data_IF_330853061185
#
_entry.id   IF_330853061185
#
_cell.length_a   1.000
_cell.length_b   1.000
_cell.length_c   1.000
_cell.angle_alpha   90.00
_cell.angle_beta   90.00
_cell.angle_gamma   90.00
#
_symmetry.space_group_name_H-M   'P 1'
#
loop_
_entity.id
_entity.type
_entity.pdbx_description
1 polymer ?
#
# COMPACT_ATOMS: atom_id res chain seq x y z
N UNK A 1 75.62 4.23 -34.19
CA UNK A 1 75.13 4.29 -32.53
C UNK A 1 73.69 4.67 -32.76
N UNK A 2 72.72 3.65 -32.50
CA UNK A 2 71.55 3.39 -32.43
C UNK A 2 70.92 3.92 -31.29
N UNK A 3 70.08 4.58 -31.26
CA UNK A 3 69.12 5.21 -29.74
C UNK A 3 67.75 4.55 -29.81
N UNK A 4 67.18 3.27 -29.40
CA UNK A 4 65.82 3.42 -29.44
C UNK A 4 65.11 3.85 -28.05
N UNK A 5 64.47 4.09 -29.06
CA UNK A 5 62.99 4.89 -27.94
C UNK A 5 62.01 3.95 -28.09
N UNK A 6 61.77 3.58 -26.45
CA UNK A 6 60.54 2.48 -26.25
C UNK A 6 59.44 3.37 -26.23
N UNK A 7 58.30 3.44 -26.83
CA UNK A 7 57.40 3.86 -26.51
C UNK A 7 56.19 3.23 -25.16
N UNK A 8 56.01 3.41 -24.23
CA UNK A 8 55.10 2.99 -23.26
C UNK A 8 53.94 3.22 -23.46
N UNK A 9 52.69 2.44 -23.95
CA UNK A 9 51.52 2.69 -24.22
C UNK A 9 50.51 2.23 -22.91
N UNK A 10 50.60 3.21 -22.25
CA UNK A 10 49.24 3.22 -21.31
C UNK A 10 47.76 2.65 -21.56
N UNK A 11 48.01 2.15 -21.33
CA UNK A 11 46.02 1.31 -21.12
C UNK A 11 45.08 2.19 -20.30
N UNK A 12 44.42 2.82 -20.84
CA UNK A 12 43.22 3.58 -19.94
C UNK A 12 42.32 2.62 -19.71
N UNK A 13 41.53 1.99 -18.59
CA UNK A 13 40.63 1.26 -18.35
C UNK A 13 39.53 2.32 -18.07
N UNK A 14 38.80 2.46 -18.62
CA UNK A 14 37.10 3.13 -18.54
C UNK A 14 36.61 2.23 -17.96
N UNK A 15 36.36 2.15 -16.58
CA UNK A 15 35.49 1.73 -15.60
C UNK A 15 34.00 2.26 -15.60
N UNK A 16 33.62 1.86 -17.06
CA UNK A 16 31.57 2.17 -16.81
C UNK A 16 31.05 1.36 -15.47
N UNK A 17 30.71 2.36 -14.72
CA UNK A 17 30.28 2.30 -13.76
C UNK A 17 28.36 2.36 -13.79
N UNK A 18 27.77 1.41 -13.80
CA UNK A 18 26.10 1.66 -14.47
C UNK A 18 25.73 1.96 -13.09
N UNK A 19 25.79 3.38 -12.90
CA UNK A 19 25.00 4.08 -11.73
C UNK A 19 22.92 3.84 -11.92
N UNK A 20 22.86 2.66 -11.32
CA UNK A 20 21.55 2.44 -11.37
C UNK A 20 20.56 3.88 -10.74
N UNK A 21 19.92 4.41 -12.24
CA UNK A 21 19.15 5.45 -12.14
C UNK A 21 17.60 4.86 -11.27
N UNK A 22 17.54 5.49 -9.59
CA UNK A 22 16.58 5.18 -8.82
C UNK A 22 15.40 5.51 -9.84
N UNK A 23 14.44 5.27 -10.65
CA UNK A 23 13.47 5.53 -11.30
C UNK A 23 12.76 6.16 -9.97
N UNK A 24 12.73 7.75 -9.28
CA UNK A 24 11.72 8.25 -8.43
C UNK A 24 9.84 8.22 -9.43
N UNK A 25 9.14 7.27 -9.12
CA UNK A 25 8.15 7.05 -9.81
C UNK A 25 7.70 8.49 -9.56
N UNK A 26 6.57 8.50 -10.60
CA UNK A 26 5.89 10.03 -10.20
C UNK A 26 5.39 10.31 -9.34
N UNK A 27 4.21 10.62 -8.60
CA UNK A 27 3.34 11.18 -7.72
C UNK A 27 2.29 10.49 -8.84
N UNK A 28 1.48 9.84 -7.83
CA UNK A 28 -0.19 9.24 -8.42
C UNK A 28 -1.19 10.41 -8.13
N UNK A 29 -1.36 10.57 -9.29
CA UNK A 29 -2.75 11.77 -8.95
C UNK A 29 -3.62 11.47 -7.96
N UNK A 30 -4.41 12.05 -7.07
CA UNK A 30 -5.49 11.89 -6.20
C UNK A 30 -7.02 11.73 -7.04
N UNK A 31 -7.49 11.11 -6.43
CA UNK A 31 -8.57 10.59 -6.67
C UNK A 31 -9.90 11.74 -7.24
N UNK A 32 -10.39 12.10 -8.06
CA UNK A 32 -11.18 13.22 -8.47
C UNK A 32 -11.83 13.82 -7.58
N UNK A 33 -13.01 12.89 -6.28
CA UNK A 33 -13.30 13.07 -5.23
C UNK A 33 -12.60 13.64 -4.43
N UNK A 34 -11.63 13.78 -4.75
CA UNK A 34 -10.29 13.74 -3.08
C UNK A 34 -10.67 15.06 -2.58
N UNK A 35 -11.13 14.90 -0.96
CA UNK A 35 -10.92 16.31 -0.50
C UNK A 35 -9.76 17.07 0.03
N UNK A 36 -8.78 17.31 -0.78
CA UNK A 36 -7.35 17.87 -0.69
C UNK A 36 -7.46 19.63 -0.36
N UNK A 37 -8.65 20.41 -1.09
CA UNK A 37 -9.15 21.46 -0.79
C UNK A 37 -9.52 21.95 0.82
N UNK A 38 -10.42 20.87 1.19
CA UNK A 38 -10.32 21.08 2.55
C UNK A 38 -9.24 21.15 3.73
N UNK A 39 -8.24 20.67 3.45
CA UNK A 39 -6.94 20.36 4.27
C UNK A 39 -6.08 20.93 3.84
N UNK A 40 -6.32 21.72 2.40
CA UNK A 40 -5.44 23.44 2.16
C UNK A 40 -6.39 24.03 3.10
N UNK A 41 -7.90 24.80 2.93
CA UNK A 41 -8.46 25.72 3.72
C UNK A 41 -7.99 25.03 5.12
N UNK A 42 -8.27 24.41 5.84
CA UNK A 42 -7.67 23.99 7.17
C UNK A 42 -6.37 24.69 7.48
N UNK A 43 -5.19 24.12 6.75
CA UNK A 43 -3.86 24.65 6.88
C UNK A 43 -3.70 26.53 6.54
N UNK A 44 -4.37 26.93 6.02
CA UNK A 44 -4.52 28.46 5.75
C UNK A 44 -5.42 28.92 7.53
N UNK A 45 -5.76 28.45 7.67
CA UNK A 45 -6.60 28.64 9.27
C UNK A 45 -6.04 28.40 10.06
N UNK A 46 -4.47 28.01 9.53
CA UNK A 46 -3.32 27.86 11.13
C UNK A 46 -4.14 26.27 12.14
N UNK A 47 -4.82 25.67 11.49
CA UNK A 47 -5.06 24.68 11.70
C UNK A 47 -4.38 23.42 11.44
N UNK A 48 -3.96 22.27 12.87
CA UNK A 48 -3.10 21.28 12.03
C UNK A 48 -3.61 20.71 11.15
N UNK A 49 -2.67 20.76 10.24
CA UNK A 49 -2.66 19.20 9.19
C UNK A 49 -1.54 18.78 8.58
N UNK A 50 -1.39 17.16 8.81
CA UNK A 50 -0.40 16.34 8.87
C UNK A 50 -0.86 15.64 7.66
N UNK A 51 0.51 15.66 6.77
CA UNK A 51 0.51 14.47 5.58
C UNK A 51 0.84 13.51 5.78
N UNK A 52 0.20 12.07 4.82
CA UNK A 52 1.14 11.19 5.28
C UNK A 52 2.74 10.68 4.57
N UNK A 53 3.21 10.23 5.55
CA UNK A 53 4.45 9.80 5.24
C UNK A 53 4.49 8.37 4.40
N UNK A 54 4.42 8.57 3.06
CA UNK A 54 4.38 6.86 1.87
C UNK A 54 5.55 6.29 2.43
N UNK A 55 6.64 6.64 2.68
CA UNK A 55 7.71 5.72 3.11
C UNK A 55 8.00 4.87 4.43
N UNK A 56 7.30 5.70 5.29
CA UNK A 56 7.17 5.19 6.70
C UNK A 56 5.61 4.23 6.99
N UNK A 57 4.82 4.20 5.59
CA UNK A 57 3.37 3.88 6.33
C UNK A 57 3.30 2.58 4.91
N UNK A 58 2.60 1.37 5.93
CA UNK A 58 2.58 0.05 5.35
C UNK A 58 1.22 -0.48 5.43
N UNK A 59 0.62 -0.67 4.75
CA UNK A 59 -0.91 -1.35 4.58
C UNK A 59 -0.46 -3.12 3.67
N UNK A 60 -0.42 -3.54 4.72
CA UNK A 60 -0.36 -5.43 4.33
C UNK A 60 -1.62 -6.21 4.04
N UNK A 61 -2.14 -7.23 3.46
CA UNK A 61 -3.08 -7.66 3.57
C UNK A 61 -2.73 -8.95 2.85
N UNK A 62 -3.34 -9.91 3.90
CA UNK A 62 -3.44 -11.57 3.63
C UNK A 62 -4.53 -12.18 2.99
N UNK A 63 -4.05 -13.08 2.21
CA UNK A 63 -4.70 -13.65 0.80
C UNK A 63 -4.50 -15.17 1.02
N UNK A 64 -5.38 -15.93 1.71
CA UNK A 64 -5.09 -17.24 1.62
C UNK A 64 -5.70 -17.98 0.74
N UNK A 65 -5.30 -19.12 0.32
CA UNK A 65 -5.32 -20.25 -0.40
C UNK A 65 -6.57 -20.52 -0.01
N UNK A 66 -7.61 -21.36 -0.85
CA UNK A 66 -8.65 -21.96 -0.68
C UNK A 66 -9.18 -23.45 -1.54
N UNK A 67 -10.14 -23.64 -1.73
CA UNK A 67 -10.99 -24.85 -2.56
C UNK A 67 -10.16 -26.06 -2.16
N UNK A 68 -10.63 -27.44 -2.98
CA UNK A 68 -10.14 -28.98 -2.10
C UNK A 68 -9.41 -29.17 -3.18
N UNK A 69 -8.39 -28.31 -3.57
CA UNK A 69 -6.78 -28.63 -4.35
C UNK A 69 -6.39 -27.51 -3.94
N UNK A 70 -6.51 -26.98 -2.77
CA UNK A 70 -5.78 -25.34 -1.90
C UNK A 70 -4.22 -25.87 -2.07
N UNK A 71 -3.50 -27.10 -2.19
CA UNK A 71 -2.30 -27.44 -1.83
C UNK A 71 -1.30 -27.20 -3.00
N UNK A 72 -1.97 -26.88 -3.97
CA UNK A 72 -1.57 -26.07 -5.84
C UNK A 72 -1.66 -25.07 -5.85
N UNK A 73 -2.00 -24.30 -4.63
CA UNK A 73 -1.96 -22.75 -4.67
C UNK A 73 -0.88 -22.08 -3.90
N UNK A 74 -0.56 -21.10 -3.62
CA UNK A 74 -0.44 -20.21 -2.88
C UNK A 74 -1.10 -19.27 -1.62
N UNK A 75 -0.29 -18.91 -0.78
CA UNK A 75 -0.72 -17.92 0.15
C UNK A 75 -0.15 -16.79 -0.55
N UNK A 76 -0.91 -15.52 -0.40
CA UNK A 76 -0.22 -14.06 -0.73
C UNK A 76 -0.35 -12.71 0.17
N UNK A 77 0.64 -12.42 0.27
CA UNK A 77 0.88 -10.71 0.93
C UNK A 77 0.62 -9.92 -0.25
N UNK A 78 -0.25 -8.89 -0.21
CA UNK A 78 -0.56 -7.67 -1.33
C UNK A 78 -0.42 -6.49 0.02
N UNK A 79 0.49 -5.70 -0.75
CA UNK A 79 1.04 -4.82 -0.09
C UNK A 79 0.82 -3.14 -0.36
N UNK A 80 0.55 -2.43 0.10
CA UNK A 80 0.92 -1.06 -0.25
C UNK A 80 1.97 -0.34 0.30
N UNK A 81 3.15 0.37 0.09
CA UNK A 81 4.55 1.62 0.47
C UNK A 81 3.94 2.72 0.33
N UNK A 82 2.53 2.83 -0.44
CA UNK A 82 2.19 4.02 -1.77
C UNK A 82 0.68 4.68 -0.83
N UNK A 83 0.43 4.67 0.47
CA UNK A 83 -0.52 5.33 1.37
C UNK A 83 -0.67 7.02 1.17
N UNK A 84 -0.89 7.38 0.46
CA UNK A 84 -1.50 8.75 -0.02
C UNK A 84 -2.66 9.56 1.36
N UNK A 85 -2.40 10.88 1.35
CA UNK A 85 -3.35 11.41 2.01
C UNK A 85 -2.88 12.64 2.97
N UNK A 86 -4.56 12.74 4.19
CA UNK A 86 -3.96 14.13 5.11
C UNK A 86 -4.77 13.58 6.62
N UNK A 87 -4.32 14.35 7.45
CA UNK A 87 -5.13 14.09 8.44
C UNK A 87 -5.34 15.23 9.61
N UNK A 88 -6.30 15.79 9.33
CA UNK A 88 -6.60 16.99 10.64
C UNK A 88 -7.46 16.24 11.47
N UNK A 89 -6.24 16.70 12.81
CA UNK A 89 -6.99 15.28 14.19
C UNK A 89 -8.00 16.72 15.01
N UNK A 90 -7.81 17.78 14.74
CA UNK A 90 -8.72 19.10 15.56
C UNK A 90 -10.09 18.91 14.42
N UNK A 91 -10.09 17.98 13.72
CA UNK A 91 -12.05 17.66 12.66
C UNK A 91 -11.87 16.24 12.64
N UNK A 92 -11.33 15.68 13.87
CA UNK A 92 -11.71 13.97 13.58
C UNK A 92 -11.36 13.03 12.63
N UNK A 93 -10.72 14.14 11.40
CA UNK A 93 -10.80 13.45 10.32
C UNK A 93 -9.36 12.87 9.62
N UNK A 94 -9.94 12.10 8.78
CA UNK A 94 -8.46 12.13 7.62
C UNK A 94 -9.45 11.19 6.52
N UNK A 95 -8.42 11.74 5.27
CA UNK A 95 -8.90 11.12 4.34
C UNK A 95 -7.57 10.07 3.26
N UNK A 96 -7.79 8.93 3.14
CA UNK A 96 -6.41 8.53 2.71
C UNK A 96 -6.43 7.81 1.26
N UNK A 97 -5.69 7.71 0.44
CA UNK A 97 -5.78 6.47 -0.72
C UNK A 97 -4.62 5.78 -0.97
N UNK A 98 -5.22 4.92 -1.64
CA UNK A 98 -4.09 3.53 -2.36
C UNK A 98 -4.27 3.44 -3.82
N UNK A 99 -3.49 3.57 -4.70
CA UNK A 99 -3.05 3.69 -6.22
C UNK A 99 -3.14 2.18 -6.63
N UNK A 100 -3.74 1.65 -6.61
CA UNK A 100 -4.14 -0.09 -6.77
C UNK A 100 -3.09 -0.39 -7.73
N UNK A 101 -2.61 0.25 -8.77
CA UNK A 101 -1.65 -0.07 -9.76
C UNK A 101 -0.03 -0.07 -8.87
N UNK A 102 -0.29 0.31 -7.95
CA UNK A 102 1.09 0.36 -6.96
C UNK A 102 1.07 -0.71 -5.73
N UNK A 103 0.36 -1.53 -5.80
CA UNK A 103 0.52 -2.56 -5.18
C UNK A 103 1.52 -3.77 -5.23
N UNK A 104 2.25 -3.83 -4.66
CA UNK A 104 3.34 -5.07 -4.37
C UNK A 104 2.89 -6.14 -4.00
N UNK A 105 3.02 -7.27 -4.23
CA UNK A 105 2.79 -8.75 -4.12
C UNK A 105 3.85 -9.51 -3.52
N UNK A 106 3.63 -10.39 -2.52
CA UNK A 106 4.61 -11.44 -2.38
C UNK A 106 6.26 -10.97 -2.19
N UNK A 107 6.33 -9.53 -1.51
CA UNK A 107 7.60 -9.50 -0.64
C UNK A 107 8.15 -9.84 0.14
N UNK A 108 9.43 -10.67 0.58
CA UNK A 108 10.09 -11.86 1.42
C UNK A 108 9.87 -11.43 2.55
N UNK A 109 10.00 -10.18 2.72
CA UNK A 109 10.17 -10.09 4.29
C UNK A 109 8.23 -10.45 5.04
N UNK A 110 7.33 -9.53 4.44
CA UNK A 110 5.38 -9.24 4.61
C UNK A 110 5.18 -10.80 4.53
N UNK A 111 5.99 -11.99 3.28
CA UNK A 111 5.39 -13.18 3.61
C UNK A 111 6.23 -14.09 4.72
N UNK A 112 7.45 -14.35 5.16
CA UNK A 112 7.56 -14.69 6.34
C UNK A 112 6.74 -14.02 7.68
N UNK A 113 6.59 -12.90 7.83
CA UNK A 113 6.09 -11.89 8.70
C UNK A 113 4.90 -12.63 9.20
N UNK A 114 4.19 -13.02 7.72
CA UNK A 114 2.65 -13.34 7.91
C UNK A 114 3.42 -15.25 8.19
N UNK A 115 4.48 -15.62 7.95
CA UNK A 115 4.43 -17.52 8.53
C UNK A 115 3.74 -18.29 7.60
N UNK A 116 3.97 -17.79 6.04
CA UNK A 116 3.47 -18.72 4.65
C UNK A 116 4.46 -19.38 4.51
N UNK A 117 3.88 -20.59 4.18
CA UNK A 117 5.10 -22.14 3.89
C UNK A 117 5.13 -21.88 2.40
N UNK A 118 4.61 -21.64 1.40
CA UNK A 118 4.72 -21.82 -0.10
C UNK A 118 6.27 -20.54 -0.34
N UNK A 119 5.95 -20.84 -1.13
CA UNK A 119 7.59 -20.23 -2.34
C UNK A 119 7.31 -19.86 -3.55
N UNK A 120 5.85 -18.86 -3.82
CA UNK A 120 5.78 -18.76 -5.13
C UNK A 120 6.75 -18.09 -6.44
N UNK A 121 7.21 -18.68 -7.32
CA UNK A 121 7.90 -18.24 -8.36
C UNK A 121 8.07 -16.54 -8.73
N UNK A 122 8.93 -15.58 -9.51
CA UNK A 122 8.25 -14.51 -9.81
C UNK A 122 7.43 -14.63 -10.87
N UNK A 123 7.31 -15.91 -11.33
CA UNK A 123 6.44 -15.85 -12.77
C UNK A 123 4.72 -16.00 -11.98
N UNK A 124 4.87 -16.66 -10.95
CA UNK A 124 3.62 -16.84 -10.23
C UNK A 124 3.04 -15.21 -9.18
N UNK A 125 4.19 -14.41 -8.94
CA UNK A 125 3.92 -13.33 -8.31
C UNK A 125 3.38 -12.60 -9.21
N UNK A 126 3.87 -12.54 -10.65
CA UNK A 126 3.40 -11.57 -11.67
C UNK A 126 2.22 -11.95 -12.13
N UNK A 127 1.65 -13.48 -12.79
CA UNK A 127 0.84 -13.97 -12.74
C UNK A 127 -0.57 -13.34 -11.59
N UNK A 128 -0.12 -13.53 -10.57
CA UNK A 128 -0.64 -13.39 -9.02
C UNK A 128 -1.12 -11.54 -9.15
N UNK A 129 -0.27 -10.79 -9.38
CA UNK A 129 -0.77 -9.62 -9.37
C UNK A 129 -1.13 -9.14 -10.50
N UNK A 130 -1.06 -9.48 -12.06
CA UNK A 130 -2.02 -9.13 -13.40
C UNK A 130 -3.59 -9.65 -13.05
N UNK A 131 -3.63 -10.85 -12.35
CA UNK A 131 -4.72 -11.33 -12.27
C UNK A 131 -5.72 -10.46 -11.34
N UNK A 132 -4.93 -10.31 -10.37
CA UNK A 132 -5.57 -9.58 -9.43
C UNK A 132 -5.83 -7.91 -9.41
N UNK A 133 -5.50 -7.71 -10.62
CA UNK A 133 -5.40 -5.77 -11.19
C UNK A 133 -6.90 -6.33 -12.09
N UNK A 134 -6.49 -6.89 -12.87
CA UNK A 134 -7.70 -7.13 -13.81
C UNK A 134 -8.97 -7.68 -14.10
N UNK A 135 -8.70 -9.06 -13.30
CA UNK A 135 -9.92 -10.01 -12.62
C UNK A 135 -10.59 -10.01 -11.28
N UNK A 136 -9.87 -8.86 -10.31
CA UNK A 136 -9.98 -9.20 -8.88
C UNK A 136 -10.79 -7.81 -9.08
N UNK A 137 -10.06 -7.01 -9.02
CA UNK A 137 -9.98 -5.18 -8.36
C UNK A 137 -10.63 -4.17 -9.90
N UNK A 138 -10.57 -5.04 -11.25
CA UNK A 138 -10.83 -4.20 -11.88
C UNK A 138 -10.41 -3.32 -11.86
N UNK A 139 -8.99 -2.89 -11.96
CA UNK A 139 -8.26 -1.51 -11.53
C UNK A 139 -7.84 -0.26 -12.70
N UNK A 140 -8.58 -0.77 -14.11
CA UNK A 140 -8.70 -0.15 -14.82
C UNK A 140 -9.79 0.97 -14.53
N UNK A 141 -10.95 0.43 -14.26
CA UNK A 141 -12.40 1.11 -13.48
C UNK A 141 -12.92 1.75 -12.42
N UNK A 142 -11.43 0.96 -11.66
CA UNK A 142 -11.81 1.34 -10.03
C UNK A 142 -9.87 1.43 -10.18
N UNK A 143 -9.41 2.40 -9.57
CA UNK A 143 -7.98 2.85 -10.01
C UNK A 143 -7.21 3.04 -7.88
N UNK A 144 -8.23 2.83 -7.86
CA UNK A 144 -7.92 3.74 -6.18
C UNK A 144 -9.38 2.77 -5.24
N UNK A 145 -8.57 2.50 -3.90
CA UNK A 145 -9.20 2.18 -2.35
C UNK A 145 -9.07 3.47 -2.17
N UNK A 146 -10.33 4.10 -1.47
CA UNK A 146 -9.79 5.37 -0.73
C UNK A 146 -10.91 5.10 0.42
N UNK A 147 -10.13 5.58 1.56
CA UNK A 147 -10.37 5.80 3.00
C UNK A 147 -10.55 6.80 3.51
N UNK A 148 -11.85 7.03 3.88
CA UNK A 148 -12.56 8.27 5.03
C UNK A 148 -12.27 7.73 6.19
N UNK A 149 -11.96 8.72 7.33
CA UNK A 149 -12.16 8.43 8.76
C UNK A 149 -12.93 10.16 9.43
N UNK A 150 -13.70 9.37 10.10
CA UNK A 150 -14.74 10.33 10.54
C UNK A 150 -14.52 10.29 12.39
N UNK A 151 -14.68 11.35 12.76
CA UNK A 151 -15.01 11.50 14.32
C UNK A 151 -13.67 10.88 15.27
N UNK A 152 -12.77 10.67 15.19
CA UNK A 152 -11.50 10.22 15.41
C UNK A 152 -10.93 11.17 15.84
N UNK A 153 -10.43 10.83 17.86
CA UNK A 153 -9.45 11.30 18.91
C UNK A 153 -8.12 10.82 18.44
N UNK A 154 -7.70 11.50 18.09
CA UNK A 154 -6.20 11.57 18.17
C UNK A 154 -5.57 11.96 19.59
N UNK A 155 -6.18 11.95 20.70
CA UNK A 155 -5.56 12.22 22.12
C UNK A 155 -5.78 10.88 22.97
N UNK A 156 -6.53 9.78 22.11
CA UNK A 156 -6.77 8.73 23.09
C UNK A 156 -5.50 7.48 22.18
N UNK A 157 -5.12 7.13 23.10
CA UNK A 157 -3.78 6.57 22.71
C UNK A 157 -4.99 4.62 21.93
N UNK A 158 -5.60 4.37 22.31
CA UNK A 158 -6.25 3.33 22.04
C UNK A 158 -7.90 3.83 21.90
N UNK A 159 -8.14 3.64 20.41
CA UNK A 159 -9.72 4.08 20.01
C UNK A 159 -10.53 3.15 19.38
N UNK A 160 -11.33 3.41 18.91
CA UNK A 160 -12.31 2.16 18.33
C UNK A 160 -12.89 3.75 16.91
N UNK A 161 -11.93 3.10 16.15
CA UNK A 161 -12.01 4.56 14.57
C UNK A 161 -13.40 4.25 14.06
N UNK A 162 -14.17 4.97 13.43
CA UNK A 162 -15.04 4.54 12.33
C UNK A 162 -14.43 5.06 11.18
N UNK A 163 -14.40 4.12 9.81
CA UNK A 163 -13.89 4.17 8.75
C UNK A 163 -15.00 3.38 7.77
N UNK A 164 -14.65 4.28 6.43
CA UNK A 164 -15.15 3.94 5.05
C UNK A 164 -14.49 3.98 4.33
N UNK A 165 -14.42 2.96 3.50
CA UNK A 165 -13.08 2.60 2.76
C UNK A 165 -14.29 2.41 0.99
N UNK A 166 -13.75 2.29 0.47
CA UNK A 166 -14.17 2.39 -1.07
C UNK A 166 -13.35 2.00 -1.51
N UNK A 167 -13.86 0.70 -2.42
CA UNK A 167 -13.18 -0.24 -3.54
C UNK A 167 -14.07 -0.96 -4.21
N UNK A 168 -13.44 -0.90 -5.53
CA UNK A 168 -14.26 -1.61 -6.79
C UNK A 168 -15.88 -0.81 -6.49
N UNK A 169 -15.45 0.29 -6.20
CA UNK A 169 -17.25 1.20 -6.46
C UNK A 169 -18.41 1.22 -5.51
N UNK A 170 -17.64 0.20 -4.25
CA UNK A 170 -18.49 0.21 -3.39
C UNK A 170 -17.93 0.70 -2.21
N UNK A 171 -18.52 1.43 -1.33
CA UNK A 171 -18.61 1.59 0.24
C UNK A 171 -18.72 0.93 1.16
N UNK A 172 -18.07 0.53 1.98
CA UNK A 172 -17.98 0.02 3.69
C UNK A 172 -17.74 0.99 4.74
N UNK A 173 -18.41 0.82 5.84
CA UNK A 173 -18.07 1.27 7.20
C UNK A 173 -17.48 -0.24 8.24
N UNK A 174 -16.20 0.47 8.72
CA UNK A 174 -16.25 -0.49 9.81
C UNK A 174 -15.50 -0.15 11.09
N UNK A 175 -15.85 -0.26 12.51
CA UNK A 175 -15.12 0.21 13.07
C UNK A 175 -13.79 -0.89 13.60
N UNK A 176 -12.56 -0.07 13.20
CA UNK A 176 -11.75 -0.14 13.33
C UNK A 176 -10.76 -0.04 14.81
N UNK A 177 -10.48 -1.31 15.82
CA UNK A 177 -9.49 -1.00 16.74
C UNK A 177 -8.12 -0.89 16.48
N UNK A 178 -7.93 0.54 17.15
CA UNK A 178 -6.41 1.38 16.59
C UNK A 178 -5.88 1.94 17.64
N UNK A 179 -4.41 1.51 17.60
CA UNK A 179 -3.57 1.83 18.21
C UNK A 179 -2.78 3.38 17.64
N UNK A 180 -2.83 4.64 18.74
CA UNK A 180 -2.68 5.87 18.02
C UNK A 180 -1.40 6.64 19.15
N UNK A 181 -0.63 7.08 18.23
CA UNK A 181 0.52 8.01 18.89
C UNK A 181 1.04 9.02 18.22
N UNK A 182 0.63 10.17 18.68
CA UNK A 182 0.54 11.39 18.80
C UNK A 182 1.15 12.36 19.28
N UNK A 183 1.88 13.57 18.61
CA UNK A 183 2.62 14.57 18.93
C UNK A 183 2.85 15.47 17.76
N UNK A 184 3.21 16.51 18.60
CA UNK A 184 3.26 18.19 17.82
C UNK A 184 3.89 18.06 16.21
N UNK A 185 4.63 16.82 16.02
CA UNK A 185 5.39 16.62 14.85
C UNK A 185 4.58 15.37 13.81
N UNK A 186 4.41 14.51 14.47
CA UNK A 186 3.79 13.17 13.41
C UNK A 186 2.92 12.76 14.71
N UNK A 187 1.77 11.99 13.96
CA UNK A 187 0.88 10.95 13.87
C UNK A 187 0.95 9.50 13.34
N UNK A 188 0.93 8.45 14.33
CA UNK A 188 0.97 7.24 14.00
C UNK A 188 -0.52 6.59 14.72
N UNK A 189 -0.87 5.63 13.20
CA UNK A 189 -2.04 4.86 13.83
C UNK A 189 -1.69 3.65 13.33
N UNK A 190 -1.58 2.46 13.79
CA UNK A 190 -1.72 1.03 13.80
C UNK A 190 -2.78 0.14 13.74
N UNK A 191 -3.21 -0.57 13.46
CA UNK A 191 -4.47 -1.82 13.72
C UNK A 191 -4.33 -2.99 12.59
N UNK A 192 -5.08 -3.53 13.08
CA UNK A 192 -5.72 -4.91 12.11
C UNK A 192 -7.29 -4.38 11.40
N UNK A 193 -8.26 -5.07 10.80
CA UNK A 193 -9.18 -5.46 10.26
C UNK A 193 -9.57 -6.37 9.60
N UNK A 194 -10.52 -7.46 9.76
CA UNK A 194 -10.94 -8.49 8.76
C UNK A 194 -12.03 -8.34 7.97
N UNK A 195 -11.83 -8.72 6.46
CA UNK A 195 -13.12 -8.36 6.12
C UNK A 195 -13.43 -9.36 4.66
N UNK A 196 -14.16 -9.27 4.01
CA UNK A 196 -14.49 -9.99 2.92
C UNK A 196 -14.62 -9.54 1.62
N UNK A 197 -13.92 -10.01 0.58
CA UNK A 197 -14.17 -9.44 -0.99
C UNK A 197 -15.48 -9.11 -1.32
N UNK A 198 -16.23 -10.10 -0.99
CA UNK A 198 -17.81 -9.97 -1.19
C UNK A 198 -17.94 -8.78 -0.72
N UNK A 199 -17.96 -8.38 0.24
CA UNK A 199 -18.18 -6.54 0.96
C UNK A 199 -18.18 -5.89 -0.22
N UNK A 200 -17.18 -6.24 -1.04
CA UNK A 200 -17.41 -4.98 -2.13
C UNK A 200 -17.41 -5.44 -3.38
N UNK A 201 -18.06 -6.58 -3.69
CA UNK A 201 -18.55 -7.00 -4.83
C UNK A 201 -17.70 -7.59 -5.35
N UNK A 202 -16.53 -8.04 -4.46
CA UNK A 202 -15.74 -8.15 -5.56
C UNK A 202 -15.97 -9.71 -5.87
N UNK A 203 -15.58 -10.80 -6.75
CA UNK A 203 -15.52 -11.91 -6.67
C UNK A 203 -14.09 -12.85 -6.24
N UNK A 204 -14.01 -13.49 -5.60
CA UNK A 204 -12.67 -14.40 -4.83
C UNK A 204 -12.51 -15.08 -6.11
N UNK A 205 -11.05 -14.89 -6.94
CA UNK A 205 -10.29 -15.52 -7.77
C UNK A 205 -10.13 -17.02 -7.56
N UNK A 206 -10.67 -17.57 -8.68
CA UNK A 206 -10.77 -18.89 -8.51
C UNK A 206 -10.80 -19.64 -10.07
N UNK A 207 -9.97 -20.99 -9.86
CA UNK A 207 -9.81 -21.64 -11.09
C UNK A 207 -10.12 -23.02 -10.46
N UNK A 208 -10.55 -23.85 -12.06
CA UNK A 208 -11.39 -25.59 -11.95
C UNK A 208 -12.02 -25.57 -11.25
N UNK A 209 -13.46 -24.46 -11.70
CA UNK A 209 -14.31 -24.69 -11.03
C UNK A 209 -14.11 -24.15 -9.57
N UNK A 210 -13.26 -23.21 -9.11
CA UNK A 210 -13.55 -23.29 -7.52
C UNK A 210 -12.68 -24.41 -6.82
N UNK A 211 -12.06 -25.41 -7.59
CA UNK A 211 -10.79 -26.57 -6.73
C UNK A 211 -9.77 -25.42 -6.61
N UNK A 212 -9.32 -24.64 -7.03
CA UNK A 212 -8.05 -23.93 -6.73
C UNK A 212 -9.05 -22.29 -6.17
N UNK A 213 -8.72 -21.71 -5.35
CA UNK A 213 -9.32 -20.40 -5.19
C UNK A 213 -8.72 -19.54 -3.91
N UNK A 214 -8.80 -18.55 -3.83
CA UNK A 214 -8.70 -17.84 -3.04
C UNK A 214 -9.71 -17.31 -1.68
N UNK A 215 -10.01 -17.51 -0.71
CA UNK A 215 -10.55 -16.98 0.30
C UNK A 215 -11.57 -16.26 0.31
N UNK A 216 -12.68 -15.94 0.51
CA UNK A 216 -12.98 -14.74 0.53
C UNK A 216 -12.76 -13.78 1.69
N UNK A 217 -12.55 -14.37 2.85
CA UNK A 217 -11.76 -13.46 4.16
C UNK A 217 -10.42 -12.87 3.68
N UNK A 218 -10.41 -12.02 4.08
CA UNK A 218 -8.79 -10.79 3.69
C UNK A 218 -8.62 -10.74 5.34
N UNK A 219 -7.42 -10.22 5.97
CA UNK A 219 -6.88 -10.30 7.03
C UNK A 219 -5.52 -9.11 6.61
N UNK A 220 -6.31 -7.71 7.11
CA UNK A 220 -5.66 -6.70 6.65
C UNK A 220 -4.95 -5.90 7.97
N UNK A 221 -3.80 -5.34 8.11
CA UNK A 221 -2.91 -4.70 8.94
C UNK A 221 -2.63 -3.70 8.37
N UNK A 222 -2.41 -2.45 9.15
CA UNK A 222 -1.76 -1.34 8.42
C UNK A 222 -1.27 -0.49 9.87
N UNK A 223 0.35 0.09 9.42
CA UNK A 223 0.59 1.32 10.50
C UNK A 223 1.01 2.49 9.23
N UNK A 224 0.02 3.19 9.47
CA UNK A 224 0.72 4.83 9.02
C UNK A 224 0.67 5.90 9.25
N UNK A 225 1.72 6.84 9.15
CA UNK A 225 2.49 7.70 9.62
C UNK A 225 2.16 8.85 8.87
N UNK A 226 1.84 9.96 9.56
CA UNK A 226 1.39 11.43 9.33
C UNK A 226 2.49 12.08 9.98
N UNK A 227 2.74 12.99 8.75
CA UNK A 227 4.01 14.18 9.71
C UNK A 227 3.27 15.52 9.53
N UNK A 228 3.27 16.23 10.34
CA UNK A 228 2.75 17.86 10.44
C UNK A 228 3.32 18.64 8.97
N UNK A 229 2.43 19.42 8.56
CA UNK A 229 2.67 20.06 7.56
C UNK A 229 3.10 21.50 7.92
N UNK A 230 4.07 22.06 7.60
CA UNK A 230 4.70 23.82 7.87
C UNK A 230 3.29 24.28 7.41
N UNK A 231 3.03 25.16 8.61
CA UNK A 231 1.44 26.09 8.80
C UNK A 231 2.08 27.46 7.41
#
# INVERSE_FOLDING_TARGET
MSASRLAALGALLLVSGCAEILRVEAPVAPPPEFPESFYQQALKAGKPVYRVDSAASLVAIEVRRGGSLARLGHDHVVASHDVTGYVAPGEGRADLYVALARLAVDEPELRKEAGFDTRPTESDIEGTRSNMLTHVLDAEKYPYAVIAVKDADAKQRQATVAVAITLHGATRSFQVPAEIEADDKAIVVSGKLDFKQTDFGITPYALLGGAIAVKDGLALRFSIRAKRMPG
#
